data_IF_430621751252
#
_entry.id   IF_430621751252
#
_cell.length_a   1.000
_cell.length_b   1.000
_cell.length_c   1.000
_cell.angle_alpha   90.00
_cell.angle_beta   90.00
_cell.angle_gamma   90.00
#
_symmetry.space_group_name_H-M   'P 1'
#
loop_
_entity.id
_entity.type
_entity.pdbx_description
1 polymer ?
#
# COMPACT_ATOMS: atom_id res chain seq x y z
N UNK A 1 19.75 27.95 2.16
CA UNK A 1 19.80 26.73 2.06
C UNK A 1 19.11 25.99 2.82
N UNK A 2 18.17 24.95 2.90
CA UNK A 2 18.86 24.10 2.44
C UNK A 2 17.02 23.28 1.64
N UNK A 3 16.89 23.51 -0.03
CA UNK A 3 16.26 22.62 -0.28
C UNK A 3 16.25 21.56 -0.07
N UNK A 4 15.71 20.51 0.77
CA UNK A 4 15.44 19.13 0.81
C UNK A 4 14.87 18.40 -0.45
N UNK A 5 15.86 17.90 -0.73
CA UNK A 5 15.59 16.96 -2.44
C UNK A 5 14.20 15.90 -1.69
N UNK A 6 13.08 16.31 -2.30
CA UNK A 6 11.90 15.71 -2.17
C UNK A 6 12.15 14.24 -2.80
N UNK A 7 12.96 13.28 -2.06
CA UNK A 7 12.41 11.96 -2.28
C UNK A 7 11.51 11.09 -2.59
N UNK A 8 10.91 11.00 -3.72
CA UNK A 8 10.09 10.10 -4.20
C UNK A 8 10.04 9.37 -3.55
N UNK A 9 8.02 9.31 -3.11
CA UNK A 9 7.48 7.95 -2.56
C UNK A 9 8.05 6.48 -2.81
N UNK A 10 8.55 6.16 -2.28
CA UNK A 10 7.92 4.47 -3.21
C UNK A 10 6.83 3.78 -2.97
N UNK A 11 5.97 3.70 -1.55
CA UNK A 11 4.71 3.12 -1.03
C UNK A 11 4.22 4.18 -0.96
N UNK A 12 3.04 4.04 -1.74
CA UNK A 12 1.34 5.15 -1.89
C UNK A 12 0.43 4.62 -1.63
N UNK A 13 -0.33 4.97 -0.09
CA UNK A 13 -1.60 4.64 -0.15
C UNK A 13 -2.56 5.46 -1.43
N UNK A 14 -2.82 4.21 -1.76
CA UNK A 14 -3.93 4.32 -3.70
C UNK A 14 -5.65 4.59 -2.80
N UNK A 15 -6.05 3.54 -1.84
CA UNK A 15 -6.97 3.30 -1.17
C UNK A 15 -6.71 2.94 0.42
N UNK A 16 -7.99 3.86 1.12
CA UNK A 16 -8.05 3.61 2.21
C UNK A 16 -9.27 3.53 2.89
N UNK A 17 -9.72 2.16 3.66
CA UNK A 17 -10.93 2.27 4.36
C UNK A 17 -11.06 2.27 5.85
N UNK A 18 -11.56 3.17 6.99
CA UNK A 18 -11.49 2.81 8.19
C UNK A 18 -12.36 1.52 8.35
N UNK A 19 -12.33 0.88 9.42
CA UNK A 19 -12.62 -0.32 10.30
C UNK A 19 -12.94 -0.03 11.76
N UNK A 20 -13.14 1.58 12.11
CA UNK A 20 -13.33 2.48 13.82
C UNK A 20 -11.81 2.19 14.48
N UNK A 21 -10.87 1.33 14.94
CA UNK A 21 -9.91 1.20 15.42
C UNK A 21 -9.06 0.69 14.85
N UNK A 22 -9.33 0.24 13.53
CA UNK A 22 -8.11 0.12 12.22
C UNK A 22 -8.46 0.73 11.16
N UNK A 23 -7.80 0.56 9.99
CA UNK A 23 -8.03 0.50 8.42
C UNK A 23 -7.21 -0.54 7.95
N UNK A 24 -7.79 -0.71 6.39
CA UNK A 24 -7.47 -1.15 5.44
C UNK A 24 -6.76 -0.32 4.50
N UNK A 25 -5.64 -0.47 3.62
CA UNK A 25 -4.89 0.27 3.09
C UNK A 25 -4.61 -0.37 1.70
N UNK A 26 -4.94 0.03 0.65
CA UNK A 26 -4.52 -0.35 -0.63
C UNK A 26 -3.14 0.13 -0.77
N UNK A 27 -1.62 -0.27 -0.64
CA UNK A 27 -0.22 0.41 -0.79
C UNK A 27 0.16 -0.17 -1.99
N UNK A 28 0.78 0.38 -2.89
CA UNK A 28 1.57 0.67 -4.19
C UNK A 28 2.77 0.89 -3.59
N UNK A 29 4.19 -0.16 -4.70
CA UNK A 29 5.07 -0.47 -5.01
C UNK A 29 5.20 0.49 -6.02
N UNK A 30 5.39 1.76 -6.22
CA UNK A 30 5.85 2.29 -7.06
C UNK A 30 6.91 1.90 -8.43
N UNK A 31 8.25 1.35 -7.32
CA UNK A 31 9.09 0.70 -8.49
C UNK A 31 8.66 -0.89 -8.76
N UNK A 32 7.87 -1.33 -8.20
CA UNK A 32 7.44 -2.86 -9.19
C UNK A 32 6.17 -2.45 -9.68
N UNK A 33 5.16 -1.76 -9.10
CA UNK A 33 3.80 -1.60 -9.64
C UNK A 33 2.82 -2.56 -8.93
N UNK A 34 3.21 -3.36 -8.09
CA UNK A 34 2.82 -4.35 -6.99
C UNK A 34 2.21 -3.25 -6.10
N UNK A 35 0.71 -3.96 -6.12
CA UNK A 35 -0.80 -3.47 -5.12
C UNK A 35 -0.98 -4.54 -3.67
N UNK A 36 -0.47 -3.97 -2.28
CA UNK A 36 -0.42 -4.87 -1.52
C UNK A 36 -1.84 -4.09 -0.45
N UNK A 37 -2.63 -5.09 0.09
CA UNK A 37 -3.34 -5.09 0.96
C UNK A 37 -2.80 -4.89 2.21
N UNK A 38 -3.02 -3.78 2.89
CA UNK A 38 -2.24 -3.50 4.44
C UNK A 38 -2.95 -3.20 5.44
N UNK A 39 -2.99 -4.34 6.90
CA UNK A 39 -4.42 -3.92 7.64
C UNK A 39 -3.35 -2.54 8.52
N UNK A 40 -3.77 -1.69 9.11
CA UNK A 40 -3.32 -0.86 10.71
C UNK A 40 -4.38 -0.98 11.51
N UNK A 41 -3.86 -0.86 12.52
CA UNK A 41 -5.08 -0.87 13.64
C UNK A 41 -3.43 -0.62 15.49
N UNK A 42 -4.24 -0.76 16.09
CA UNK A 42 -3.65 -1.09 17.58
C UNK A 42 -3.09 -2.80 17.88
N UNK A 43 -3.09 -3.97 16.87
CA UNK A 43 -3.15 -5.47 17.53
C UNK A 43 -1.84 -5.38 16.07
N UNK A 44 -1.88 -7.04 15.88
CA UNK A 44 -1.50 -7.23 14.54
C UNK A 44 -1.49 -6.69 13.39
N UNK A 45 -0.49 -6.14 12.79
CA UNK A 45 -0.89 -6.00 11.03
C UNK A 45 -0.05 -6.79 10.33
N UNK A 46 -0.56 -6.75 8.98
CA UNK A 46 -0.37 -7.69 8.32
C UNK A 46 0.10 -7.27 6.63
N UNK A 47 0.93 -7.27 5.63
CA UNK A 47 1.01 -6.70 4.35
C UNK A 47 0.87 -8.19 3.11
N UNK A 48 0.05 -8.13 2.50
CA UNK A 48 -0.32 -9.44 1.62
C UNK A 48 -0.08 -8.71 0.14
N UNK A 49 0.31 -9.14 -0.90
CA UNK A 49 0.20 -8.60 -2.70
C UNK A 49 -1.52 -9.05 -2.71
N UNK A 50 -2.11 -8.74 -3.50
CA UNK A 50 -3.94 -8.72 -3.94
C UNK A 50 -3.74 -9.35 -4.90
N UNK A 51 -4.18 -9.98 -5.19
CA UNK A 51 -4.38 -11.22 -6.30
C UNK A 51 -5.43 -11.28 -7.25
N UNK A 52 -5.69 -10.79 -8.65
CA UNK A 52 -6.60 -10.99 -9.30
C UNK A 52 -7.55 -12.95 -9.41
N UNK A 53 -8.61 -12.07 -10.29
CA UNK A 53 -9.08 -13.62 -10.14
C UNK A 53 -8.52 -15.17 -10.85
N UNK A 54 -7.33 -15.03 -11.53
CA UNK A 54 -6.41 -15.87 -11.79
C UNK A 54 -5.57 -16.48 -10.67
N UNK A 55 -5.46 -15.56 -9.70
CA UNK A 55 -4.41 -15.82 -8.75
C UNK A 55 -2.98 -15.04 -8.80
N UNK A 56 -3.17 -13.97 -9.77
CA UNK A 56 -1.81 -13.11 -10.48
C UNK A 56 -1.93 -12.25 -9.66
N UNK A 57 -0.78 -11.97 -9.15
CA UNK A 57 -0.26 -10.13 -8.53
C UNK A 57 -1.08 -9.47 -9.23
N UNK A 58 -1.81 -8.02 -8.62
CA UNK A 58 -2.47 -7.32 -9.47
C UNK A 58 -1.24 -6.14 -9.14
N UNK A 59 -0.55 -5.76 -10.42
CA UNK A 59 0.10 -4.53 -10.57
C UNK A 59 -0.55 -3.04 -11.08
N UNK A 60 0.01 -2.25 -10.80
CA UNK A 60 -0.36 -1.05 -11.88
C UNK A 60 0.85 -0.17 -12.62
N UNK A 61 0.36 0.29 -13.63
CA UNK A 61 1.33 0.94 -14.71
C UNK A 61 1.77 1.76 -14.75
#
# INVERSE_FOLDING_TARGET
MFGKDKKEKRFIIKEEQSLGFGALYIVVDTHTGVNYLMTVGSGQNGVTPLLDSNGKVVVDK
#
